data_IF_420826446912
#
_entry.id   IF_420826446912
#
_cell.length_a   1.000
_cell.length_b   1.000
_cell.length_c   1.000
_cell.angle_alpha   90.00
_cell.angle_beta   90.00
_cell.angle_gamma   90.00
#
_symmetry.space_group_name_H-M   'P 1'
#
loop_
_entity.id
_entity.type
_entity.pdbx_description
1 polymer ?
#
# COMPACT_ATOMS: atom_id res chain seq x y z
N UNK A 1 17.37 -12.31 20.12
CA UNK A 1 16.48 -13.23 19.01
C UNK A 1 17.04 -13.24 17.60
N UNK A 2 17.12 -14.45 17.51
CA UNK A 2 17.29 -14.85 16.36
C UNK A 2 16.68 -14.29 15.03
N UNK A 3 17.63 -14.19 13.92
CA UNK A 3 16.54 -13.67 12.51
C UNK A 3 15.09 -14.74 12.04
N UNK A 4 15.65 -16.07 12.59
CA UNK A 4 13.96 -16.47 12.06
C UNK A 4 13.40 -16.50 12.98
N UNK A 5 13.53 -16.54 14.37
CA UNK A 5 12.62 -16.24 15.43
C UNK A 5 11.77 -14.79 15.02
N UNK A 6 12.11 -13.70 14.68
CA UNK A 6 11.62 -12.82 14.39
C UNK A 6 10.75 -13.31 12.76
N UNK A 7 11.28 -13.73 12.37
CA UNK A 7 10.75 -13.76 10.64
C UNK A 7 9.36 -14.79 10.91
N UNK A 8 9.33 -15.73 11.93
CA UNK A 8 8.65 -17.28 12.11
C UNK A 8 7.30 -15.88 13.00
N UNK A 9 7.98 -15.04 14.07
CA UNK A 9 7.21 -13.98 14.69
C UNK A 9 6.29 -13.09 13.48
N UNK A 10 6.62 -12.55 12.59
CA UNK A 10 6.16 -11.95 11.79
C UNK A 10 5.14 -12.96 11.27
N UNK A 11 5.49 -14.03 10.56
CA UNK A 11 4.76 -14.81 9.40
C UNK A 11 3.57 -15.28 10.38
N UNK A 12 3.50 -15.93 12.08
CA UNK A 12 2.29 -16.12 12.45
C UNK A 12 1.08 -14.78 13.18
N UNK A 13 2.09 -13.95 13.21
CA UNK A 13 1.03 -12.42 13.38
C UNK A 13 0.09 -12.32 11.88
N UNK A 14 1.03 -12.34 10.77
CA UNK A 14 0.63 -11.93 9.47
C UNK A 14 -0.73 -12.97 9.15
N UNK A 15 -0.26 -14.96 9.79
CA UNK A 15 -1.66 -15.47 9.63
C UNK A 15 -2.57 -15.78 10.41
N UNK A 16 -2.20 -14.75 11.40
CA UNK A 16 -3.09 -14.38 12.94
C UNK A 16 -4.03 -13.10 12.76
N UNK A 17 -3.36 -12.51 12.06
CA UNK A 17 -4.52 -11.62 10.77
C UNK A 17 -5.09 -11.64 9.95
N UNK A 18 -4.66 -12.67 8.99
CA UNK A 18 -5.48 -13.24 7.93
C UNK A 18 -6.53 -13.93 8.07
N UNK A 19 -6.69 -15.18 8.86
CA UNK A 19 -7.58 -15.56 9.92
C UNK A 19 -8.65 -14.50 10.61
N UNK A 20 -8.19 -13.83 11.11
CA UNK A 20 -9.14 -13.04 12.00
C UNK A 20 -10.02 -12.44 11.04
N UNK A 21 -9.39 -11.69 9.77
CA UNK A 21 -10.47 -11.01 9.01
C UNK A 21 -11.27 -11.73 8.46
N UNK A 22 -10.94 -13.41 8.22
CA UNK A 22 -11.78 -13.96 7.58
C UNK A 22 -12.67 -14.56 8.61
N UNK A 23 -12.63 -14.76 10.05
CA UNK A 23 -13.90 -14.67 10.63
C UNK A 23 -14.67 -13.50 11.30
N UNK A 24 -14.29 -12.33 10.87
CA UNK A 24 -14.77 -11.20 11.39
C UNK A 24 -15.96 -11.27 9.44
N UNK A 25 -15.40 -11.44 8.18
CA UNK A 25 -16.27 -11.41 7.23
C UNK A 25 -17.11 -12.57 7.55
N UNK A 26 -17.24 -14.18 8.18
CA UNK A 26 -17.81 -14.78 7.88
C UNK A 26 -18.77 -14.49 9.05
N UNK A 27 -19.03 -13.88 10.00
CA UNK A 27 -20.17 -13.24 10.78
C UNK A 27 -20.60 -12.00 10.75
N UNK A 28 -21.27 -11.02 9.54
CA UNK A 28 -21.59 -10.11 9.27
C UNK A 28 -22.44 -9.59 10.47
N UNK A 29 -23.43 -10.75 11.31
CA UNK A 29 -24.05 -10.16 12.69
C UNK A 29 -24.06 -9.69 13.28
N UNK A 30 -22.24 -9.97 13.50
CA UNK A 30 -21.84 -9.80 14.63
C UNK A 30 -21.75 -8.10 15.05
N UNK A 31 -21.97 -7.64 16.09
CA UNK A 31 -22.53 -6.08 16.42
C UNK A 31 -20.76 -5.72 16.73
N UNK A 32 -20.89 -3.91 16.54
CA UNK A 32 -19.77 -3.44 17.05
C UNK A 32 -19.26 -3.26 18.43
N UNK A 33 -20.14 -3.85 19.42
CA UNK A 33 -20.08 -4.26 20.92
C UNK A 33 -19.40 -5.15 21.16
N UNK A 34 -19.64 -6.38 20.08
CA UNK A 34 -19.30 -7.75 20.41
C UNK A 34 -17.53 -7.51 19.95
N UNK A 35 -17.43 -7.05 19.14
CA UNK A 35 -16.01 -6.82 18.55
C UNK A 35 -15.48 -5.70 19.35
N UNK A 36 -16.20 -5.17 19.98
CA UNK A 36 -15.45 -4.31 21.13
C UNK A 36 -15.01 -4.95 22.42
N UNK A 37 -15.43 -5.96 22.67
CA UNK A 37 -15.27 -7.01 23.71
C UNK A 37 -13.68 -7.98 23.17
N UNK A 38 -13.75 -7.81 21.95
CA UNK A 38 -12.84 -8.59 21.50
C UNK A 38 -11.25 -7.83 21.62
N UNK A 39 -11.63 -6.77 21.87
CA UNK A 39 -10.76 -5.82 21.40
C UNK A 39 -9.93 -5.35 22.93
N UNK A 40 -10.23 -6.40 23.71
CA UNK A 40 -10.27 -5.70 25.73
C UNK A 40 -9.48 -7.04 26.08
N UNK A 41 -8.62 -8.11 25.04
CA UNK A 41 -7.96 -9.18 25.17
C UNK A 41 -6.53 -9.47 24.43
N UNK A 42 -6.16 -10.73 24.18
CA UNK A 42 -4.77 -10.56 23.76
C UNK A 42 -5.12 -9.94 21.89
N UNK A 43 -6.43 -10.22 21.39
CA UNK A 43 -6.62 -9.26 20.14
C UNK A 43 -6.70 -8.04 20.09
N UNK A 44 -6.69 -7.24 21.41
CA UNK A 44 -6.78 -5.84 21.05
C UNK A 44 -5.56 -5.01 20.41
N UNK A 45 -4.68 -5.42 20.21
CA UNK A 45 -3.49 -4.82 19.31
C UNK A 45 -3.89 -5.28 17.79
N UNK A 46 -4.26 -6.42 17.70
CA UNK A 46 -4.66 -6.91 16.48
C UNK A 46 -5.94 -6.10 15.30
N UNK A 47 -6.68 -6.15 16.77
CA UNK A 47 -7.88 -5.26 15.83
C UNK A 47 -7.68 -3.71 15.84
N UNK A 48 -6.72 -3.10 17.08
CA UNK A 48 -6.51 -1.79 16.88
C UNK A 48 -5.76 -1.41 15.09
N UNK A 49 -5.00 -2.56 14.87
CA UNK A 49 -4.24 -2.32 13.76
C UNK A 49 -5.03 -2.70 12.30
N UNK A 50 -6.32 -3.03 12.34
CA UNK A 50 -7.13 -3.74 11.60
C UNK A 50 -7.95 -2.72 10.81
N UNK A 51 -8.08 -2.65 9.80
CA UNK A 51 -8.86 -0.75 8.80
C UNK A 51 -9.92 -1.67 8.64
N UNK A 52 -11.22 -0.94 8.23
CA UNK A 52 -12.40 -1.46 7.71
C UNK A 52 -12.17 -1.56 6.12
N UNK A 53 -11.30 -1.25 5.30
CA UNK A 53 -10.59 -1.46 4.06
C UNK A 53 -10.17 -2.67 4.13
N UNK A 54 -9.11 -2.83 5.04
CA UNK A 54 -9.05 -4.66 5.52
C UNK A 54 -9.88 -5.35 5.28
N UNK A 55 -11.08 -5.29 5.76
CA UNK A 55 -12.37 -5.99 6.34
C UNK A 55 -12.81 -6.61 5.33
N UNK A 56 -12.93 -5.03 4.38
CA UNK A 56 -13.78 -5.27 3.07
C UNK A 56 -13.03 -5.94 2.08
N UNK A 57 -11.75 -5.86 1.89
CA UNK A 57 -10.73 -6.17 0.96
C UNK A 57 -10.45 -7.62 1.86
N UNK A 58 -10.06 -8.45 3.15
CA UNK A 58 -9.43 -9.44 3.09
C UNK A 58 -9.42 -10.73 2.04
N UNK A 59 -11.24 -10.74 1.91
CA UNK A 59 -11.46 -11.89 0.43
C UNK A 59 -11.16 -12.10 -0.90
N UNK A 60 -10.37 -11.08 -1.25
CA UNK A 60 -9.11 -10.32 -2.75
C UNK A 60 -7.90 -10.59 -2.49
N UNK A 61 -7.22 -11.34 -1.71
CA UNK A 61 -6.03 -11.23 -1.13
C UNK A 61 -5.76 -13.02 -1.46
N UNK A 62 -6.40 -14.10 -1.54
CA UNK A 62 -6.27 -14.92 -1.99
C UNK A 62 -5.20 -15.39 -3.18
N UNK A 63 -4.65 -14.93 -3.39
CA UNK A 63 -3.71 -15.38 -5.39
C UNK A 63 -2.27 -14.67 -5.40
N UNK A 64 -1.70 -13.81 -4.02
CA UNK A 64 -0.49 -14.03 -4.39
C UNK A 64 0.53 -13.74 -3.09
N UNK A 65 0.79 -15.01 -3.05
CA UNK A 65 2.24 -15.13 -2.24
C UNK A 65 3.12 -15.19 -2.97
N UNK A 66 4.28 -14.17 -2.54
CA UNK A 66 5.90 -14.05 -3.35
C UNK A 66 6.61 -13.10 -2.05
N UNK A 67 7.10 -14.04 -1.65
CA UNK A 67 8.17 -13.58 -0.63
C UNK A 67 9.45 -12.64 -1.44
N UNK A 68 9.98 -11.68 -0.69
CA UNK A 68 11.28 -11.33 -1.39
C UNK A 68 11.95 -10.06 -0.33
N UNK A 69 13.18 -10.42 0.31
CA UNK A 69 13.93 -10.02 0.60
C UNK A 69 14.28 -8.49 1.07
N UNK A 70 14.51 -8.00 2.90
CA UNK A 70 15.38 -7.54 3.50
C UNK A 70 16.49 -7.28 3.69
N UNK A 71 16.96 -6.51 2.08
CA UNK A 71 17.99 -6.18 2.69
C UNK A 71 18.34 -4.70 1.54
N UNK A 72 17.57 -3.50 2.22
CA UNK A 72 18.35 -2.35 2.03
C UNK A 72 17.58 -1.39 3.36
N UNK A 73 17.81 -1.37 4.22
CA UNK A 73 17.43 -0.20 5.17
C UNK A 73 18.33 0.54 6.13
N UNK A 74 18.80 1.76 4.78
CA UNK A 74 19.46 2.76 5.20
C UNK A 74 18.47 4.11 5.67
N UNK A 75 18.67 4.37 7.16
CA UNK A 75 17.94 5.13 7.48
C UNK A 75 17.88 6.76 7.09
N UNK A 76 16.82 7.43 7.46
CA UNK A 76 16.92 8.51 7.37
C UNK A 76 15.55 8.96 7.78
N UNK A 77 15.65 9.48 8.93
CA UNK A 77 14.25 9.77 9.86
C UNK A 77 14.43 11.67 9.73
N UNK A 78 13.27 12.20 9.10
CA UNK A 78 13.15 13.61 8.85
C UNK A 78 11.85 13.99 8.65
N UNK A 79 10.75 13.89 9.43
CA UNK A 79 9.57 14.26 9.38
C UNK A 79 9.06 15.56 9.38
N UNK A 80 8.76 15.98 8.18
CA UNK A 80 8.43 17.09 7.77
C UNK A 80 6.82 16.98 7.57
N UNK A 81 5.84 16.47 8.07
CA UNK A 81 4.50 15.82 7.82
C UNK A 81 3.53 17.35 7.45
N UNK A 82 3.41 17.63 5.95
CA UNK A 82 1.89 18.22 5.36
C UNK A 82 0.62 17.38 5.36
N UNK A 83 0.08 17.22 6.36
CA UNK A 83 -0.99 16.50 5.93
C UNK A 83 -1.85 16.98 4.52
N UNK A 84 -1.88 16.77 3.77
CA UNK A 84 -2.20 17.14 2.69
C UNK A 84 -3.73 15.66 2.22
N UNK A 85 -4.70 16.12 2.51
CA UNK A 85 -5.72 15.32 2.52
C UNK A 85 -6.35 14.33 1.09
N UNK A 86 -5.95 13.07 1.46
CA UNK A 86 -5.76 11.93 0.21
C UNK A 86 -4.97 10.86 0.74
N UNK A 87 -5.42 10.10 2.31
CA UNK A 87 -4.71 8.83 2.67
C UNK A 87 -4.59 7.75 1.62
N UNK A 88 -2.96 8.24 0.41
CA UNK A 88 -2.77 6.48 0.11
C UNK A 88 -1.78 6.16 1.55
N UNK A 89 -1.93 5.01 1.86
CA UNK A 89 -1.36 4.18 2.78
C UNK A 89 0.63 3.65 2.14
N UNK A 90 1.02 4.56 1.58
CA UNK A 90 3.04 4.52 0.67
C UNK A 90 3.67 3.85 1.70
N UNK A 91 3.14 3.40 3.22
CA UNK A 91 4.18 3.26 4.43
C UNK A 91 4.26 2.07 4.24
N UNK A 92 3.46 1.17 3.88
CA UNK A 92 3.99 -0.70 4.11
C UNK A 92 4.25 -0.36 2.00
N UNK A 93 5.13 -1.64 2.38
CA UNK A 93 5.54 -2.11 0.89
C UNK A 93 4.42 -2.27 -0.07
N UNK A 94 3.30 -3.37 0.32
CA UNK A 94 2.30 -3.37 -0.24
C UNK A 94 1.33 -2.39 -0.93
N UNK A 95 1.33 -1.22 0.38
CA UNK A 95 0.40 0.50 -0.13
C UNK A 95 1.18 1.05 -0.92
N UNK A 96 2.43 0.91 -1.08
CA UNK A 96 3.55 1.29 -2.39
C UNK A 96 3.13 0.60 -4.08
N UNK A 97 2.96 -0.47 -3.71
CA UNK A 97 2.53 -1.10 -5.18
C UNK A 97 1.47 -1.14 -5.44
N UNK A 98 0.51 -1.23 -4.31
CA UNK A 98 -1.09 -0.57 -4.49
C UNK A 98 -1.10 0.50 -5.46
N UNK A 99 -0.53 1.24 -5.23
CA UNK A 99 -0.53 3.01 -5.49
C UNK A 99 0.19 3.24 -6.79
N UNK A 100 1.67 2.00 -6.96
CA UNK A 100 2.18 2.31 -7.82
C UNK A 100 1.30 1.62 -9.29
N UNK A 101 0.70 0.46 -8.81
CA UNK A 101 -0.37 -0.50 -9.69
C UNK A 101 -1.73 1.18 -10.38
N UNK A 102 -2.18 2.03 -9.61
CA UNK A 102 -3.29 2.73 -9.62
C UNK A 102 -2.61 3.78 -10.51
N UNK A 103 -1.12 4.60 -9.96
CA UNK A 103 -0.58 5.62 -11.48
C UNK A 103 -0.24 4.69 -12.28
N UNK A 104 0.49 3.65 -12.57
CA UNK A 104 0.52 2.69 -14.03
C UNK A 104 -0.79 2.68 -14.61
N UNK A 105 -1.52 2.18 -14.15
CA UNK A 105 -3.16 1.59 -14.63
C UNK A 105 -3.29 3.24 -15.33
N UNK A 106 -3.65 4.27 -14.49
CA UNK A 106 -3.93 5.88 -14.98
C UNK A 106 -2.86 6.09 -16.31
N UNK A 107 -1.89 6.22 -16.05
CA UNK A 107 -0.74 6.85 -17.19
C UNK A 107 -0.98 5.16 -18.42
N UNK A 108 -1.43 4.10 -18.22
CA UNK A 108 -1.47 3.47 -19.61
C UNK A 108 -3.18 3.84 -20.05
N UNK A 109 -3.46 3.91 -19.38
CA UNK A 109 -4.89 4.46 -19.67
C UNK A 109 -4.97 5.69 -20.80
N UNK A 110 -4.37 6.44 -20.18
CA UNK A 110 -4.24 8.24 -20.57
C UNK A 110 -3.93 7.96 -22.37
N UNK A 111 -3.83 8.54 -23.17
CA UNK A 111 -4.00 8.28 -24.57
C UNK A 111 -2.93 9.56 -24.80
N UNK A 112 -2.30 10.24 -23.97
CA UNK A 112 -1.67 11.18 -24.08
C UNK A 112 -0.78 11.48 -22.69
N UNK A 113 0.81 12.03 -23.17
CA UNK A 113 1.48 11.59 -22.03
C UNK A 113 1.10 12.53 -20.44
N UNK A 114 1.23 12.19 -19.57
CA UNK A 114 0.43 12.94 -18.25
C UNK A 114 1.24 13.05 -17.50
N UNK A 115 0.94 14.47 -16.43
CA UNK A 115 1.90 14.94 -15.72
C UNK A 115 1.69 14.58 -14.58
N UNK A 116 2.83 14.58 -13.17
CA UNK A 116 2.34 14.38 -12.01
C UNK A 116 1.57 15.15 -11.18
N UNK A 117 1.22 16.55 -11.68
CA UNK A 117 0.35 17.39 -11.34
C UNK A 117 -1.49 16.50 -12.12
N UNK A 118 -1.34 16.11 -12.78
CA UNK A 118 -2.78 15.12 -13.15
C UNK A 118 -2.98 14.04 -12.66
N UNK A 119 -1.66 13.12 -12.53
CA UNK A 119 -1.80 11.96 -11.94
C UNK A 119 -2.14 12.41 -10.05
N UNK A 120 -1.31 13.11 -9.89
CA UNK A 120 -2.03 13.74 -8.09
C UNK A 120 -3.61 14.28 -7.83
N UNK A 121 -3.64 15.12 -9.01
CA UNK A 121 -5.25 15.10 -8.89
C UNK A 121 -5.94 14.27 -8.94
N UNK A 122 -6.36 13.43 -10.10
CA UNK A 122 -7.07 12.26 -9.86
C UNK A 122 -6.70 10.61 -9.09
N UNK A 123 -5.60 10.57 -8.88
CA UNK A 123 -5.05 9.46 -7.88
C UNK A 123 -5.25 9.89 -6.35
N UNK A 124 -4.63 11.28 -6.11
CA UNK A 124 -4.41 11.52 -4.55
C UNK A 124 -3.07 11.13 -4.50
N UNK A 125 -3.17 11.88 -3.30
CA UNK A 125 -1.47 11.53 -2.05
C UNK A 125 -0.87 12.88 -2.71
N UNK A 126 0.59 12.41 -1.72
CA UNK A 126 1.66 13.88 -2.10
C UNK A 126 2.16 13.89 -3.05
N UNK A 127 2.47 14.76 -3.57
CA UNK A 127 4.03 15.15 -4.52
C UNK A 127 4.74 14.14 -5.10
N UNK A 128 5.36 13.94 -3.08
CA UNK A 128 6.48 12.88 -3.09
C UNK A 128 6.13 11.59 -2.90
N UNK A 129 4.73 11.48 -3.00
CA UNK A 129 4.50 9.75 -3.37
C UNK A 129 4.24 9.33 -4.78
N UNK A 130 3.48 10.34 -5.62
CA UNK A 130 3.54 10.45 -7.07
C UNK A 130 5.12 10.23 -7.80
N UNK A 131 5.57 11.43 -7.02
CA UNK A 131 7.19 10.79 -7.56
C UNK A 131 8.07 9.61 -7.40
N UNK A 132 7.92 8.89 -5.77
CA UNK A 132 8.58 7.86 -5.85
C UNK A 132 8.05 6.68 -6.24
N UNK A 133 6.79 7.35 -6.61
CA UNK A 133 6.19 5.62 -7.16
C UNK A 133 6.06 5.95 -8.78
N UNK A 134 5.94 7.03 -9.54
CA UNK A 134 6.59 6.92 -10.90
C UNK A 134 8.19 6.67 -11.17
N UNK A 135 9.19 7.04 -10.13
CA UNK A 135 10.31 6.72 -10.27
C UNK A 135 10.74 5.01 -9.98
N UNK A 136 9.68 4.48 -9.38
CA UNK A 136 9.88 2.95 -9.21
C UNK A 136 9.34 2.30 -10.68
N UNK A 137 8.49 3.06 -11.00
CA UNK A 137 7.41 2.86 -12.50
C UNK A 137 8.83 3.02 -13.55
N UNK A 138 9.94 4.03 -13.49
CA UNK A 138 10.35 3.84 -14.85
C UNK A 138 11.49 2.89 -14.25
N UNK A 139 12.17 2.49 -13.28
CA UNK A 139 13.44 1.85 -12.61
C UNK A 139 12.34 0.47 -13.24
N UNK A 140 11.76 -0.35 -13.20
CA UNK A 140 10.85 -1.42 -13.73
C UNK A 140 10.44 -1.50 -15.21
N UNK A 141 10.64 -0.18 -15.83
CA UNK A 141 11.42 0.14 -17.76
C UNK A 141 8.83 0.02 -18.75
N UNK A 142 8.72 -0.15 -16.91
CA UNK A 142 7.19 0.19 -17.74
C UNK A 142 6.97 1.48 -17.82
N UNK A 143 7.47 2.38 -17.31
CA UNK A 143 6.82 3.45 -17.77
C UNK A 143 8.26 4.69 -18.06
N UNK A 144 7.96 5.75 -19.30
CA UNK A 144 8.89 6.83 -20.12
C UNK A 144 8.66 7.62 -19.70
N UNK A 145 9.25 8.84 -19.95
CA UNK A 145 9.40 10.08 -19.25
C UNK A 145 9.96 11.06 -20.55
N UNK A 146 9.16 12.30 -20.81
CA UNK A 146 9.76 13.15 -22.05
C UNK A 146 9.51 14.24 -20.96
N UNK A 147 10.39 15.35 -21.79
CA UNK A 147 10.65 16.96 -21.60
C UNK A 147 11.45 17.26 -20.10
N UNK A 148 10.99 17.90 -19.80
CA UNK A 148 12.31 19.28 -18.62
C UNK A 148 12.01 19.71 -17.47
N UNK A 149 12.31 19.70 -16.59
CA UNK A 149 11.95 20.26 -15.06
C UNK A 149 10.47 20.19 -14.90
N UNK A 150 9.34 21.30 -15.07
CA UNK A 150 8.14 21.18 -14.69
C UNK A 150 7.53 20.72 -16.13
N UNK A 151 8.38 20.54 -17.03
CA UNK A 151 7.34 20.14 -18.23
C UNK A 151 7.56 18.50 -18.39
N UNK A 152 7.98 17.87 -17.60
CA UNK A 152 7.92 16.48 -17.54
C UNK A 152 6.50 15.65 -17.85
N UNK A 153 6.57 14.70 -18.67
CA UNK A 153 5.32 14.25 -18.87
C UNK A 153 6.17 12.79 -19.06
N UNK A 154 4.90 11.87 -18.37
CA UNK A 154 5.19 10.07 -18.40
C UNK A 154 4.40 9.67 -19.36
N UNK A 155 4.31 8.62 -20.01
CA UNK A 155 3.85 7.70 -21.37
C UNK A 155 4.49 6.02 -20.60
N UNK A 156 3.12 4.95 -20.89
CA UNK A 156 3.63 3.88 -20.68
C UNK A 156 4.62 3.76 -21.88
N UNK A 157 5.61 2.30 -21.13
CA UNK A 157 5.84 1.58 -22.30
C UNK A 157 5.09 -0.01 -22.49
N UNK A 158 4.02 0.63 -24.04
CA UNK A 158 3.74 -0.72 -24.10
C UNK A 158 4.91 -1.34 -24.85
N UNK A 159 5.02 -2.75 -23.91
CA UNK A 159 5.51 -3.70 -24.98
C UNK A 159 5.22 -4.13 -25.96
#
# INVERSE_FOLDING_TARGET
MSTFEREMSAAVKDVQRSVFLELIRSHPEMTLAELSKLSKGQFAGLLSSITVGEVINAGRAGLAEGSVDLDDMDGDEDFDGEEGDGEVNTRTAQGRREYDNRVYDYILAAEEPVSATEIRNTIGGTSLQVRKSVARLIEAERVTWQGKARGTRYSAVEE
#
